data_IF_080906042288
#
_entry.id   IF_080906042288
#
_cell.length_a   1.000
_cell.length_b   1.000
_cell.length_c   1.000
_cell.angle_alpha   90.00
_cell.angle_beta   90.00
_cell.angle_gamma   90.00
#
_symmetry.space_group_name_H-M   'P 1'
#
loop_
_entity.id
_entity.type
_entity.pdbx_description
1 polymer ?
#
# COMPACT_ATOMS: atom_id res chain seq x y z
N UNK A 1 -3.03 28.50 -61.15
CA UNK A 1 -2.67 27.35 -60.31
C UNK A 1 -1.48 28.11 -59.59
N UNK A 2 -1.02 28.84 -58.34
CA UNK A 2 0.28 28.74 -57.99
C UNK A 2 -0.08 28.42 -56.01
N UNK A 3 0.46 27.49 -55.46
CA UNK A 3 0.60 26.82 -54.72
C UNK A 3 1.12 27.35 -53.69
N UNK A 4 0.03 28.33 -52.29
CA UNK A 4 0.71 28.88 -51.42
C UNK A 4 1.80 28.23 -50.12
N UNK A 5 3.28 28.86 -50.37
CA UNK A 5 3.96 28.23 -49.07
C UNK A 5 3.51 28.63 -47.75
N UNK A 6 2.95 27.54 -47.25
CA UNK A 6 2.82 28.13 -45.59
C UNK A 6 4.11 27.71 -44.76
N UNK A 7 4.95 28.85 -44.35
CA UNK A 7 5.67 29.16 -43.21
C UNK A 7 5.15 28.40 -42.19
N UNK A 8 6.47 27.31 -42.12
CA UNK A 8 5.98 26.86 -40.68
C UNK A 8 6.60 27.95 -39.93
N UNK A 9 5.62 27.85 -38.56
CA UNK A 9 6.01 28.91 -36.87
C UNK A 9 6.89 27.69 -36.53
N UNK A 10 7.81 28.60 -36.34
CA UNK A 10 8.90 27.65 -35.25
C UNK A 10 8.61 27.63 -34.22
N UNK A 11 8.79 26.56 -33.23
CA UNK A 11 8.25 26.43 -31.63
C UNK A 11 9.33 27.32 -31.28
N UNK A 12 9.24 28.02 -29.85
CA UNK A 12 10.38 28.62 -29.11
C UNK A 12 10.60 27.50 -28.61
N UNK A 13 12.06 26.90 -28.66
CA UNK A 13 12.77 25.66 -27.82
C UNK A 13 13.20 26.22 -26.36
N UNK A 14 13.00 25.88 -25.23
CA UNK A 14 12.49 26.19 -24.10
C UNK A 14 13.88 25.47 -23.55
N UNK A 15 14.89 25.91 -23.21
CA UNK A 15 16.35 25.76 -22.61
C UNK A 15 16.21 25.93 -20.71
N UNK A 16 16.79 25.50 -20.63
CA UNK A 16 17.29 25.21 -18.71
C UNK A 16 18.16 26.65 -18.85
N UNK A 17 17.86 27.17 -18.13
CA UNK A 17 18.86 28.34 -17.13
C UNK A 17 19.95 28.20 -16.39
N UNK A 18 20.12 26.83 -15.80
CA UNK A 18 21.00 26.69 -15.27
C UNK A 18 22.35 26.39 -15.56
N UNK A 19 23.44 26.93 -14.77
CA UNK A 19 25.01 27.14 -15.29
C UNK A 19 25.26 25.63 -15.63
N UNK A 20 25.86 24.85 -16.12
CA UNK A 20 26.58 23.97 -17.13
C UNK A 20 25.31 22.57 -17.51
N UNK A 21 24.09 23.16 -17.61
CA UNK A 21 22.92 22.66 -18.06
C UNK A 21 22.42 22.92 -19.56
N UNK A 22 22.63 21.70 -20.65
CA UNK A 22 22.40 21.95 -21.82
C UNK A 22 20.85 21.42 -22.03
N UNK A 23 20.07 21.01 -21.13
CA UNK A 23 18.33 20.51 -21.34
C UNK A 23 17.57 20.89 -21.60
N UNK A 24 17.28 20.90 -22.41
CA UNK A 24 15.65 21.84 -23.58
C UNK A 24 14.88 20.56 -23.86
N UNK A 25 13.53 21.22 -23.43
CA UNK A 25 12.22 20.83 -23.60
C UNK A 25 12.34 20.09 -25.26
N UNK A 26 13.41 20.29 -26.00
CA UNK A 26 13.17 19.29 -27.44
C UNK A 26 13.91 17.72 -27.01
N UNK A 27 15.02 18.13 -26.24
CA UNK A 27 16.31 17.09 -26.03
C UNK A 27 15.78 16.29 -25.02
N UNK A 28 15.21 16.61 -23.71
CA UNK A 28 14.50 16.03 -23.00
C UNK A 28 13.31 16.31 -22.68
N UNK A 29 11.79 15.57 -23.58
CA UNK A 29 10.37 16.14 -23.21
C UNK A 29 10.38 15.65 -22.20
N UNK A 30 10.96 14.38 -21.50
CA UNK A 30 10.19 13.88 -20.32
C UNK A 30 9.96 14.28 -18.84
N UNK A 31 11.06 15.63 -19.16
CA UNK A 31 11.69 16.68 -17.82
C UNK A 31 10.85 17.94 -17.87
N UNK A 32 10.35 17.74 -16.83
CA UNK A 32 9.71 19.20 -16.09
C UNK A 32 10.22 20.41 -16.49
N UNK A 33 10.06 21.67 -16.94
CA UNK A 33 11.25 22.75 -16.63
C UNK A 33 10.07 23.70 -15.72
N UNK A 34 10.43 24.15 -15.14
CA UNK A 34 9.68 25.47 -13.63
C UNK A 34 10.03 26.41 -14.37
N UNK A 35 9.23 27.76 -14.36
CA UNK A 35 9.55 28.87 -14.58
C UNK A 35 10.24 29.77 -12.80
N UNK A 36 10.98 30.41 -12.98
CA UNK A 36 10.91 31.34 -11.79
C UNK A 36 9.91 31.86 -11.39
N UNK A 37 10.14 32.17 -10.26
CA UNK A 37 8.89 32.88 -9.15
C UNK A 37 8.64 34.16 -9.41
N UNK A 38 7.39 34.27 -9.61
CA UNK A 38 6.96 35.76 -9.97
C UNK A 38 7.27 37.09 -8.93
N UNK A 39 7.22 36.34 -7.61
CA UNK A 39 7.97 36.96 -6.10
C UNK A 39 9.27 37.50 -6.20
N UNK A 40 9.75 38.58 -6.03
CA UNK A 40 10.70 39.61 -6.37
C UNK A 40 11.80 38.73 -5.41
N UNK A 41 10.98 38.60 -4.13
CA UNK A 41 12.27 38.20 -2.69
C UNK A 41 12.56 36.72 -3.45
N UNK A 42 11.85 35.52 -3.80
CA UNK A 42 12.34 34.57 -4.29
C UNK A 42 12.80 34.53 -5.43
N UNK A 43 12.72 35.11 -6.40
CA UNK A 43 12.97 35.23 -7.69
C UNK A 43 14.69 35.44 -7.76
N UNK A 44 15.17 36.54 -6.84
CA UNK A 44 16.12 36.84 -6.57
C UNK A 44 17.11 35.15 -5.61
N UNK A 45 16.93 34.72 -4.75
CA UNK A 45 16.89 33.48 -4.15
C UNK A 45 17.01 32.71 -4.92
N UNK A 46 16.45 32.32 -6.34
CA UNK A 46 16.87 31.41 -7.03
C UNK A 46 17.92 31.37 -8.02
N UNK A 47 17.88 33.23 -8.26
CA UNK A 47 19.25 33.41 -9.29
C UNK A 47 20.72 33.52 -8.27
N UNK A 48 20.40 33.70 -7.02
CA UNK A 48 21.70 33.69 -6.47
C UNK A 48 22.20 32.36 -6.36
N UNK A 49 21.20 31.28 -6.41
CA UNK A 49 21.03 29.80 -6.01
C UNK A 49 22.21 29.20 -7.21
N UNK A 50 21.50 29.97 -8.59
CA UNK A 50 22.27 29.53 -9.82
C UNK A 50 23.76 29.93 -10.56
N UNK A 51 23.88 30.71 -9.64
CA UNK A 51 24.94 31.62 -9.40
C UNK A 51 25.18 32.09 -11.01
N UNK A 52 24.28 32.13 -12.03
CA UNK A 52 24.28 32.76 -12.80
C UNK A 52 24.25 34.69 -12.87
N UNK A 53 25.79 35.51 -12.97
CA UNK A 53 25.73 36.68 -12.74
C UNK A 53 25.48 37.90 -14.05
N UNK A 54 25.02 37.22 -15.06
CA UNK A 54 23.79 37.51 -15.62
C UNK A 54 22.45 38.01 -15.63
N UNK A 55 21.96 37.15 -14.84
CA UNK A 55 20.69 37.01 -14.23
C UNK A 55 20.36 38.03 -12.79
N UNK A 56 21.23 38.35 -12.15
CA UNK A 56 21.07 39.30 -11.15
C UNK A 56 20.70 40.95 -11.14
N UNK A 57 20.94 41.11 -12.53
CA UNK A 57 20.29 42.73 -12.81
C UNK A 57 19.11 42.45 -13.60
N UNK A 58 18.59 41.32 -13.76
CA UNK A 58 17.31 40.88 -14.51
C UNK A 58 16.47 41.48 -13.62
N UNK A 59 14.97 42.07 -13.78
CA UNK A 59 13.74 42.14 -13.50
C UNK A 59 12.95 40.64 -12.97
N UNK A 60 12.31 40.37 -11.69
CA UNK A 60 11.69 39.02 -11.72
C UNK A 60 10.30 38.94 -12.75
N UNK A 61 9.75 39.60 -13.30
CA UNK A 61 9.31 39.63 -14.83
C UNK A 61 9.93 38.69 -15.67
N UNK A 62 10.89 39.44 -15.97
CA UNK A 62 11.95 38.89 -16.85
C UNK A 62 12.16 37.55 -16.84
N UNK A 63 12.70 37.13 -15.83
CA UNK A 63 12.56 35.75 -15.00
C UNK A 63 12.02 34.79 -15.33
N UNK A 64 10.50 35.73 -14.86
CA UNK A 64 9.33 34.28 -15.20
C UNK A 64 8.93 34.45 -16.26
N UNK A 65 9.31 35.02 -17.35
CA UNK A 65 9.05 34.80 -18.67
C UNK A 65 9.92 34.44 -19.39
N UNK A 66 11.49 34.58 -19.48
CA UNK A 66 12.24 33.83 -20.36
C UNK A 66 13.05 33.01 -19.32
N UNK A 67 13.28 32.70 -18.19
CA UNK A 67 14.11 31.71 -17.70
C UNK A 67 13.51 30.60 -16.67
N UNK A 68 14.13 29.01 -17.50
CA UNK A 68 13.72 28.44 -17.03
C UNK A 68 14.50 27.20 -16.39
N UNK A 69 14.01 26.61 -14.87
CA UNK A 69 15.25 25.43 -14.47
C UNK A 69 14.22 24.28 -14.78
N UNK A 70 15.12 23.32 -14.88
CA UNK A 70 14.56 21.63 -15.19
C UNK A 70 14.88 21.08 -14.12
N UNK A 71 13.32 19.85 -14.00
CA UNK A 71 13.55 19.09 -12.66
C UNK A 71 15.09 18.39 -11.74
N UNK A 72 15.77 18.27 -12.81
CA UNK A 72 16.80 17.71 -12.05
C UNK A 72 17.49 18.78 -11.12
N UNK A 73 17.36 20.17 -11.18
CA UNK A 73 18.34 20.95 -10.54
C UNK A 73 17.75 20.96 -8.76
N UNK A 74 16.33 20.57 -8.52
CA UNK A 74 15.58 20.42 -7.11
C UNK A 74 15.72 19.33 -6.70
N UNK A 75 15.66 19.15 -5.03
CA UNK A 75 15.63 17.78 -4.51
C UNK A 75 14.03 17.10 -4.87
N UNK A 76 14.22 15.59 -4.36
CA UNK A 76 12.98 14.45 -4.74
C UNK A 76 11.87 15.54 -3.66
N UNK A 77 12.43 16.25 -2.42
CA UNK A 77 11.39 16.76 -1.23
C UNK A 77 10.65 18.03 -1.86
N UNK A 78 11.22 18.65 -2.58
CA UNK A 78 10.74 19.59 -2.72
C UNK A 78 9.83 19.59 -3.98
N UNK A 79 9.10 18.24 -4.68
CA UNK A 79 7.83 17.97 -5.45
C UNK A 79 6.62 18.20 -4.72
N UNK A 80 5.79 18.34 -5.02
CA UNK A 80 4.52 17.87 -4.16
C UNK A 80 4.28 16.79 -4.66
N UNK A 81 4.58 16.12 -5.94
CA UNK A 81 3.98 14.91 -6.25
C UNK A 81 5.28 13.74 -7.21
N UNK A 82 5.16 12.74 -7.21
CA UNK A 82 6.30 11.56 -7.11
C UNK A 82 6.49 11.60 -9.02
N UNK A 83 6.33 12.22 -10.08
CA UNK A 83 5.68 12.62 -11.28
C UNK A 83 6.98 14.08 -11.23
N UNK A 84 7.24 14.45 -10.37
CA UNK A 84 7.85 15.76 -10.46
C UNK A 84 7.60 16.52 -11.70
N UNK A 85 6.27 17.17 -11.73
CA UNK A 85 5.28 17.96 -12.57
C UNK A 85 5.17 19.34 -12.05
N UNK A 86 5.42 18.99 -10.69
CA UNK A 86 5.07 20.56 -9.28
C UNK A 86 5.97 20.62 -8.53
N UNK A 87 6.35 21.65 -8.16
CA UNK A 87 7.13 22.24 -7.43
C UNK A 87 6.37 22.93 -5.94
N UNK A 88 6.65 22.95 -4.93
CA UNK A 88 6.02 22.79 -3.52
C UNK A 88 6.35 24.23 -3.26
N UNK A 89 5.26 25.45 -2.94
CA UNK A 89 5.75 27.15 -2.56
C UNK A 89 7.45 27.29 -1.88
N UNK A 90 7.91 26.28 -0.71
CA UNK A 90 8.94 26.62 -0.43
C UNK A 90 10.04 25.84 -1.07
N UNK A 91 9.69 25.65 -2.33
CA UNK A 91 11.15 25.12 -3.41
C UNK A 91 12.13 25.78 -3.61
N UNK A 92 13.83 25.39 -3.67
CA UNK A 92 14.38 26.35 -4.05
C UNK A 92 15.16 25.29 -4.65
N UNK A 93 16.09 25.56 -6.26
CA UNK A 93 16.99 24.64 -6.84
C UNK A 93 18.33 24.69 -5.94
N UNK A 94 18.80 23.50 -5.12
CA UNK A 94 19.69 23.11 -4.84
C UNK A 94 20.84 22.41 -5.44
N UNK A 95 20.76 21.95 -6.64
CA UNK A 95 21.14 20.55 -7.05
C UNK A 95 21.81 21.17 -8.50
N UNK A 96 23.39 21.90 -8.11
CA UNK A 96 23.90 22.56 -9.15
C UNK A 96 25.42 21.71 -9.25
N UNK A 97 26.18 21.57 -10.25
CA UNK A 97 27.54 20.81 -10.79
C UNK A 97 28.73 22.52 -10.34
N UNK A 98 28.91 22.79 -9.59
CA UNK A 98 29.43 24.14 -9.09
C UNK A 98 30.37 24.07 -8.02
N UNK A 99 31.70 24.87 -7.65
CA UNK A 99 32.23 24.93 -6.71
C UNK A 99 31.48 25.37 -5.36
N UNK A 100 31.57 24.48 -4.49
CA UNK A 100 30.10 24.84 -3.56
C UNK A 100 29.35 25.22 -3.54
N UNK A 101 28.80 23.89 -3.79
CA UNK A 101 27.26 23.88 -3.90
C UNK A 101 26.26 24.49 -2.47
N UNK A 102 25.02 25.12 -3.02
CA UNK A 102 23.97 25.36 -1.76
C UNK A 102 23.76 24.29 -1.12
N UNK A 103 23.83 24.45 0.35
CA UNK A 103 23.78 23.20 1.21
C UNK A 103 22.28 22.88 1.03
N UNK A 104 22.34 21.71 0.27
CA UNK A 104 21.18 20.71 0.55
C UNK A 104 20.67 20.56 2.17
N UNK A 105 19.05 20.64 1.59
CA UNK A 105 18.37 20.85 3.01
C UNK A 105 18.00 19.46 3.59
N UNK A 106 18.23 18.63 2.82
CA UNK A 106 18.21 16.67 3.19
C UNK A 106 19.61 16.27 3.85
N UNK A 107 20.50 16.80 4.33
CA UNK A 107 21.25 15.98 5.14
C UNK A 107 21.31 15.20 6.53
N UNK A 108 21.45 13.72 6.31
CA UNK A 108 20.77 13.10 7.10
C UNK A 108 22.37 13.03 8.43
N UNK A 109 22.47 12.70 9.30
CA UNK A 109 23.40 12.22 10.00
C UNK A 109 23.91 11.12 9.93
N UNK A 110 25.15 11.29 9.62
CA UNK A 110 26.12 10.58 9.01
C UNK A 110 25.81 8.75 9.54
N UNK A 111 26.08 7.30 8.83
CA UNK A 111 26.53 6.35 9.00
C UNK A 111 27.38 6.22 7.91
N UNK A 112 28.58 5.31 8.77
CA UNK A 112 30.20 5.35 7.61
C UNK A 112 30.20 4.46 6.80
N UNK A 113 31.43 5.48 5.78
CA UNK A 113 31.34 5.16 4.74
C UNK A 113 32.36 4.31 4.14
N UNK A 114 31.59 3.23 3.39
CA UNK A 114 32.57 2.49 2.28
C UNK A 114 31.75 1.11 1.89
N UNK A 115 31.20 1.15 0.50
CA UNK A 115 31.98 0.75 -0.72
C UNK A 115 31.83 1.00 -1.94
N UNK A 116 32.57 1.23 -2.92
CA UNK A 116 32.98 2.05 -4.06
C UNK A 116 31.96 2.03 -5.16
N UNK A 117 31.96 3.18 -6.16
CA UNK A 117 30.86 3.00 -6.76
C UNK A 117 31.06 1.95 -8.34
N UNK A 118 31.80 1.23 -8.05
CA UNK A 118 32.69 0.20 -8.71
C UNK A 118 31.72 -1.34 -9.36
N UNK A 119 30.53 -1.42 -7.72
CA UNK A 119 29.92 -2.79 -8.58
C UNK A 119 27.86 -2.85 -8.81
N UNK A 120 27.77 -0.86 -8.63
CA UNK A 120 26.34 -0.99 -9.15
C UNK A 120 26.42 -1.00 -10.44
N UNK A 121 27.35 -0.27 -11.49
CA UNK A 121 27.11 -0.72 -12.74
C UNK A 121 27.84 -1.88 -13.52
N UNK A 122 28.26 -2.79 -12.91
CA UNK A 122 28.22 -3.96 -13.25
C UNK A 122 27.34 -4.80 -12.81
N UNK A 123 26.30 -4.67 -11.57
CA UNK A 123 24.92 -5.27 -11.46
C UNK A 123 24.18 -4.77 -12.25
N UNK A 124 24.33 -3.60 -12.89
CA UNK A 124 23.38 -2.69 -14.02
C UNK A 124 23.51 -3.34 -15.28
N UNK A 125 24.57 -3.90 -15.79
CA UNK A 125 25.35 -4.48 -16.52
C UNK A 125 24.72 -5.67 -16.88
N UNK A 126 25.09 -6.80 -15.86
CA UNK A 126 24.82 -8.02 -15.75
C UNK A 126 23.33 -8.12 -15.89
N UNK A 127 22.07 -6.87 -15.21
CA UNK A 127 21.28 -6.99 -15.08
C UNK A 127 20.56 -6.88 -16.61
N UNK A 128 21.32 -6.16 -17.61
CA UNK A 128 20.54 -5.29 -19.12
C UNK A 128 20.73 -7.00 -19.77
N UNK A 129 21.97 -8.11 -19.31
CA UNK A 129 22.44 -8.93 -20.08
C UNK A 129 21.32 -10.34 -19.87
N UNK A 130 21.22 -10.29 -18.35
CA UNK A 130 19.90 -11.30 -18.00
C UNK A 130 18.59 -10.89 -18.44
N UNK A 131 18.39 -9.89 -18.85
CA UNK A 131 17.26 -9.55 -19.50
C UNK A 131 17.28 -9.32 -20.88
N UNK A 132 18.30 -9.24 -21.09
CA UNK A 132 18.36 -9.40 -22.73
C UNK A 132 17.80 -11.04 -23.41
N UNK A 133 18.87 -11.65 -22.44
CA UNK A 133 18.69 -12.98 -22.77
C UNK A 133 17.29 -13.71 -22.50
N UNK A 134 16.78 -13.39 -21.32
CA UNK A 134 15.20 -13.69 -20.64
C UNK A 134 14.27 -13.18 -22.06
N UNK A 135 14.07 -11.71 -22.45
CA UNK A 135 13.42 -11.65 -23.63
C UNK A 135 13.77 -11.92 -24.81
N UNK A 136 15.00 -12.82 -25.34
CA UNK A 136 15.03 -13.52 -26.28
C UNK A 136 14.92 -14.76 -26.78
N UNK A 137 14.60 -15.45 -25.45
CA UNK A 137 13.68 -16.60 -24.96
C UNK A 137 12.83 -16.18 -24.89
N UNK A 138 11.97 -15.49 -23.97
CA UNK A 138 10.34 -15.47 -24.48
C UNK A 138 9.64 -15.25 -25.93
N UNK A 139 10.46 -14.69 -26.51
CA UNK A 139 10.15 -13.89 -28.30
C UNK A 139 9.41 -15.91 -28.87
N UNK A 140 10.19 -16.55 -28.96
CA UNK A 140 9.79 -17.80 -29.15
C UNK A 140 8.27 -18.44 -28.54
N UNK A 141 7.76 -18.48 -27.49
CA UNK A 141 6.75 -18.44 -27.11
C UNK A 141 5.57 -17.86 -27.10
N UNK A 142 5.54 -16.40 -27.35
CA UNK A 142 4.54 -15.67 -27.12
C UNK A 142 3.63 -15.92 -28.20
N UNK A 143 4.02 -16.35 -29.45
CA UNK A 143 2.85 -16.41 -30.85
C UNK A 143 1.99 -17.19 -30.32
N UNK A 144 1.18 -17.55 -29.53
CA UNK A 144 -0.18 -18.01 -28.92
C UNK A 144 -0.49 -17.57 -27.85
N UNK A 145 -1.88 -17.04 -27.99
CA UNK A 145 -3.33 -16.72 -27.28
C UNK A 145 -2.89 -15.29 -26.57
N UNK A 146 -4.13 -14.32 -27.48
CA UNK A 146 -4.32 -13.13 -27.20
C UNK A 146 -5.86 -13.66 -27.02
N UNK A 147 -6.77 -14.16 -25.78
CA UNK A 147 -8.46 -13.04 -25.92
C UNK A 147 -8.57 -13.42 -24.34
N UNK A 148 -8.74 -12.13 -23.96
CA UNK A 148 -9.65 -12.12 -22.66
C UNK A 148 -10.61 -12.39 -22.08
N UNK A 149 -11.49 -12.97 -21.48
CA UNK A 149 -12.72 -13.20 -21.06
C UNK A 149 -12.60 -13.46 -19.04
N UNK A 150 -13.68 -12.87 -18.31
CA UNK A 150 -13.01 -12.39 -16.48
C UNK A 150 -13.55 -14.28 -16.27
N UNK A 151 -13.06 -13.74 -14.23
CA UNK A 151 -13.32 -14.65 -13.35
C UNK A 151 -14.36 -15.08 -13.63
N UNK A 152 -15.03 -16.00 -14.16
CA UNK A 152 -16.18 -16.64 -13.27
C UNK A 152 -15.60 -17.81 -12.36
N UNK A 153 -16.55 -17.16 -11.35
CA UNK A 153 -16.30 -18.01 -9.93
C UNK A 153 -17.27 -19.59 -9.93
N UNK A 154 -16.51 -20.35 -10.49
CA UNK A 154 -17.68 -21.79 -10.29
C UNK A 154 -18.05 -21.98 -8.91
N UNK A 155 -19.07 -21.50 -8.55
CA UNK A 155 -19.37 -22.50 -7.59
C UNK A 155 -19.97 -23.52 -7.60
N UNK A 156 -19.09 -25.08 -7.29
CA UNK A 156 -19.92 -26.12 -7.47
C UNK A 156 -21.04 -26.60 -7.52
N UNK A 157 -21.60 -25.89 -8.59
CA UNK A 157 -23.31 -26.97 -8.81
C UNK A 157 -23.10 -27.47 -10.19
N UNK A 158 -22.91 -28.86 -9.86
CA UNK A 158 -23.17 -29.90 -11.17
C UNK A 158 -24.77 -30.43 -10.41
N UNK A 159 -25.53 -29.93 -10.79
CA UNK A 159 -26.86 -29.91 -10.93
C UNK A 159 -27.68 -29.33 -12.15
N UNK A 160 -27.39 -29.10 -13.31
CA UNK A 160 -28.05 -28.58 -14.47
C UNK A 160 -28.19 -28.99 -15.24
N UNK A 161 -27.75 -30.31 -15.58
CA UNK A 161 -26.55 -30.64 -17.26
C UNK A 161 -27.87 -31.65 -17.55
N UNK A 162 -28.97 -32.16 -17.00
CA UNK A 162 -30.08 -32.78 -17.26
C UNK A 162 -31.39 -32.62 -17.78
N UNK A 163 -31.47 -31.40 -17.77
CA UNK A 163 -32.93 -30.41 -18.71
C UNK A 163 -32.84 -30.04 -20.17
N UNK A 164 -32.19 -29.98 -20.92
CA UNK A 164 -31.99 -30.40 -21.83
C UNK A 164 -31.97 -31.30 -23.37
N UNK A 165 -32.56 -32.83 -22.69
CA UNK A 165 -32.06 -33.66 -23.29
C UNK A 165 -33.84 -34.12 -23.29
N UNK A 166 -34.82 -33.48 -22.80
CA UNK A 166 -36.26 -33.22 -23.09
C UNK A 166 -36.55 -32.67 -24.21
N UNK A 167 -36.16 -31.51 -23.98
CA UNK A 167 -36.21 -30.16 -25.27
C UNK A 167 -36.05 -30.90 -26.76
N UNK A 168 -34.98 -31.64 -26.64
CA UNK A 168 -34.20 -31.90 -28.11
C UNK A 168 -34.75 -33.39 -28.33
N UNK A 169 -35.84 -33.93 -27.77
CA UNK A 169 -36.89 -34.99 -28.26
C UNK A 169 -37.99 -34.11 -28.10
N UNK A 170 -38.46 -33.10 -27.90
CA UNK A 170 -39.63 -32.82 -28.25
C UNK A 170 -39.55 -32.35 -29.54
N UNK A 171 -38.71 -31.58 -29.88
CA UNK A 171 -38.40 -30.98 -31.35
C UNK A 171 -38.31 -32.28 -32.47
N UNK A 172 -37.69 -33.16 -32.01
CA UNK A 172 -38.17 -34.60 -33.03
C UNK A 172 -39.05 -35.22 -33.25
N UNK A 173 -40.27 -35.08 -32.12
CA UNK A 173 -41.54 -35.84 -32.03
C UNK A 173 -42.76 -34.97 -32.96
N UNK A 174 -42.78 -33.40 -32.87
CA UNK A 174 -43.51 -32.13 -33.66
C UNK A 174 -43.97 -33.14 -35.06
N UNK A 175 -45.09 -33.40 -35.23
CA UNK A 175 -45.57 -33.91 -36.22
C UNK A 175 -45.51 -32.40 -37.31
N UNK A 176 -44.91 -33.06 -38.42
CA UNK A 176 -44.99 -32.14 -39.89
C UNK A 176 -45.89 -31.38 -40.04
N UNK A 177 -46.60 -30.53 -39.98
CA UNK A 177 -47.74 -30.19 -40.61
C UNK A 177 -47.13 -28.66 -41.23
N UNK A 178 -47.08 -29.49 -42.70
CA UNK A 178 -46.32 -28.31 -43.57
C UNK A 178 -46.90 -29.17 -45.39
N UNK A 179 -47.40 -28.13 -46.01
CA UNK A 179 -48.05 -28.85 -47.40
C UNK A 179 -47.15 -29.32 -48.37
N UNK A 180 -45.61 -29.40 -47.65
CA UNK A 180 -44.63 -29.77 -49.16
C UNK A 180 -43.65 -30.86 -47.71
N UNK A 181 -43.62 -32.05 -48.76
CA UNK A 181 -43.04 -33.34 -48.37
C UNK A 181 -41.52 -32.70 -48.01
N UNK A 182 -41.28 -33.63 -46.57
CA UNK A 182 -39.67 -32.77 -46.09
C UNK A 182 -38.63 -33.44 -46.48
N UNK A 183 -38.41 -34.22 -47.94
CA UNK A 183 -37.66 -34.14 -48.91
C UNK A 183 -37.60 -33.38 -49.90
N UNK A 184 -38.33 -32.11 -50.19
CA UNK A 184 -38.77 -31.18 -51.25
C UNK A 184 -37.94 -29.74 -50.22
N UNK A 185 -38.26 -30.12 -48.60
CA UNK A 185 -37.54 -28.84 -48.02
C UNK A 185 -36.04 -28.95 -47.25
N UNK A 186 -35.42 -29.85 -47.02
CA UNK A 186 -34.45 -30.21 -46.42
C UNK A 186 -32.69 -29.94 -47.27
N UNK A 187 -33.08 -29.93 -48.30
CA UNK A 187 -31.85 -29.56 -49.11
C UNK A 187 -31.73 -27.88 -49.48
N UNK A 188 -32.76 -27.36 -49.41
CA UNK A 188 -32.37 -25.60 -50.02
C UNK A 188 -31.19 -25.21 -49.54
N UNK A 189 -30.65 -24.71 -50.26
CA UNK A 189 -29.32 -23.85 -50.18
C UNK A 189 -29.16 -22.98 -49.05
N UNK A 190 -30.48 -22.55 -48.23
CA UNK A 190 -30.06 -22.04 -46.84
C UNK A 190 -29.95 -22.99 -46.42
N UNK A 191 -30.74 -23.90 -45.92
CA UNK A 191 -30.60 -24.75 -45.04
C UNK A 191 -29.23 -25.61 -45.17
N UNK A 192 -28.38 -26.23 -46.21
CA UNK A 192 -27.30 -26.73 -46.71
C UNK A 192 -26.03 -25.52 -45.71
N UNK A 193 -26.55 -24.20 -46.15
CA UNK A 193 -25.21 -23.10 -45.17
C UNK A 193 -25.59 -23.30 -44.00
N UNK A 194 -26.88 -23.49 -43.47
CA UNK A 194 -26.60 -23.29 -41.80
C UNK A 194 -26.12 -24.81 -41.50
N UNK A 195 -25.85 -26.35 -42.20
CA UNK A 195 -25.91 -27.69 -41.66
C UNK A 195 -24.41 -27.33 -41.53
N UNK A 196 -23.49 -26.58 -42.46
CA UNK A 196 -22.06 -26.19 -42.86
C UNK A 196 -21.45 -25.56 -41.90
N UNK A 197 -22.62 -24.42 -41.27
CA UNK A 197 -22.00 -23.69 -40.16
C UNK A 197 -22.38 -24.39 -38.87
N UNK A 198 -23.26 -24.98 -38.40
CA UNK A 198 -23.47 -26.15 -37.57
C UNK A 198 -22.11 -26.52 -37.44
N UNK A 199 -22.02 -27.56 -38.52
CA UNK A 199 -20.22 -28.40 -38.36
C UNK A 199 -19.50 -27.64 -38.30
N UNK A 200 -18.53 -26.84 -38.65
CA UNK A 200 -17.98 -25.93 -38.62
C UNK A 200 -17.90 -25.29 -37.06
N UNK A 201 -19.27 -24.71 -36.73
CA UNK A 201 -18.96 -24.84 -34.93
C UNK A 201 -18.33 -26.38 -34.14
N UNK A 202 -19.71 -27.03 -34.76
CA UNK A 202 -19.47 -28.12 -33.67
C UNK A 202 -17.79 -28.63 -34.08
N UNK A 203 -17.17 -28.47 -34.87
CA UNK A 203 -15.47 -29.01 -35.23
C UNK A 203 -15.11 -28.08 -34.30
N UNK A 204 -15.26 -26.55 -33.94
CA UNK A 204 -14.67 -25.51 -33.38
C UNK A 204 -14.79 -26.40 -31.94
N UNK A 205 -16.24 -26.15 -31.57
CA UNK A 205 -16.16 -26.97 -30.36
C UNK A 205 -15.63 -28.01 -29.77
N UNK A 206 -15.23 -29.18 -30.64
CA UNK A 206 -14.76 -30.24 -30.46
C UNK A 206 -12.84 -29.84 -30.58
N UNK A 207 -12.38 -29.25 -31.41
CA UNK A 207 -11.24 -28.58 -30.94
C UNK A 207 -10.71 -27.73 -29.43
N UNK A 208 -11.70 -27.20 -29.46
CA UNK A 208 -11.48 -26.60 -28.24
C UNK A 208 -11.81 -27.41 -26.77
N UNK A 209 -12.77 -28.29 -26.56
CA UNK A 209 -12.79 -29.22 -25.65
C UNK A 209 -11.64 -30.33 -25.33
N UNK A 210 -11.17 -30.49 -26.66
CA UNK A 210 -9.75 -31.54 -26.75
C UNK A 210 -8.31 -29.94 -25.99
N UNK A 211 -8.42 -29.34 -26.53
CA UNK A 211 -7.47 -28.30 -25.79
C UNK A 211 -7.53 -27.92 -24.90
N UNK A 212 -8.80 -27.84 -23.88
CA UNK A 212 -9.03 -27.62 -22.51
C UNK A 212 -8.97 -28.64 -21.83
N UNK A 213 -8.94 -29.99 -22.32
CA UNK A 213 -8.96 -31.30 -21.48
C UNK A 213 -7.09 -31.88 -21.31
N UNK A 214 -6.52 -30.78 -22.35
CA UNK A 214 -5.39 -31.19 -22.22
C UNK A 214 -4.62 -30.41 -21.35
N UNK A 215 -4.75 -28.93 -21.21
CA UNK A 215 -4.52 -28.16 -20.46
C UNK A 215 -4.72 -28.75 -18.55
N UNK A 216 -6.36 -29.19 -18.75
CA UNK A 216 -6.78 -29.40 -17.38
C UNK A 216 -6.01 -30.94 -16.69
N UNK A 217 -5.81 -31.66 -17.84
CA UNK A 217 -4.48 -32.56 -17.29
C UNK A 217 -3.26 -32.22 -16.44
N UNK A 218 -2.49 -31.53 -17.55
CA UNK A 218 -1.60 -30.65 -17.17
C UNK A 218 -1.49 -29.93 -15.96
N UNK A 219 -2.28 -29.07 -15.61
CA UNK A 219 -2.33 -28.48 -14.87
C UNK A 219 -3.11 -29.46 -13.41
N UNK A 220 -3.44 -30.73 -13.33
CA UNK A 220 -3.65 -31.00 -12.22
C UNK A 220 -2.15 -32.37 -12.19
N UNK A 221 -1.30 -32.40 -12.98
CA UNK A 221 -0.37 -33.12 -12.66
C UNK A 221 0.71 -32.03 -11.88
N UNK A 222 0.78 -30.85 -12.05
CA UNK A 222 1.69 -29.83 -11.98
C UNK A 222 0.59 -29.40 -10.45
N UNK A 223 -0.28 -29.73 -9.85
CA UNK A 223 -1.08 -29.32 -8.84
C UNK A 223 -0.71 -30.16 -7.75
N UNK A 224 -0.67 -31.51 -8.71
CA UNK A 224 -0.18 -32.40 -7.22
C UNK A 224 1.12 -32.45 -7.46
N UNK A 225 1.66 -32.30 -7.97
CA UNK A 225 3.65 -31.94 -7.78
C UNK A 225 3.92 -31.52 -6.73
N UNK A 226 3.25 -29.94 -6.89
CA UNK A 226 3.24 -28.47 -5.53
C UNK A 226 2.35 -28.81 -4.33
N UNK A 227 1.87 -29.71 -4.34
CA UNK A 227 0.96 -30.00 -3.07
C UNK A 227 1.23 -31.09 -2.18
N UNK A 228 2.65 -31.94 -3.33
CA UNK A 228 3.49 -32.77 -2.34
C UNK A 228 4.59 -32.56 -2.54
N UNK A 229 5.35 -31.64 -2.62
CA UNK A 229 6.21 -30.70 -2.28
C UNK A 229 6.01 -29.27 -0.79
N UNK A 230 4.79 -28.95 -1.15
CA UNK A 230 4.07 -28.31 0.69
C UNK A 230 3.91 -29.02 1.50
N UNK A 231 3.85 -30.49 1.62
CA UNK A 231 3.67 -31.44 2.77
C UNK A 231 4.97 -31.25 3.55
N UNK A 232 5.94 -31.29 2.79
CA UNK A 232 7.49 -31.10 3.34
C UNK A 232 7.52 -29.99 3.99
N UNK A 233 7.12 -28.68 3.79
CA UNK A 233 7.21 -27.72 4.34
C UNK A 233 6.33 -27.49 5.37
N UNK A 234 6.89 -26.81 6.55
CA UNK A 234 6.41 -26.09 7.68
C UNK A 234 4.88 -25.72 7.72
N UNK A 235 3.72 -25.97 8.17
CA UNK A 235 2.52 -25.03 7.50
C UNK A 235 2.91 -23.57 7.45
N UNK A 236 3.25 -22.86 8.34
CA UNK A 236 3.38 -21.18 8.01
C UNK A 236 3.79 -21.17 7.08
N UNK A 237 5.06 -22.06 6.32
CA UNK A 237 5.88 -21.65 4.93
C UNK A 237 4.92 -22.49 4.14
N UNK A 238 4.62 -23.26 4.37
CA UNK A 238 4.20 -23.97 3.19
C UNK A 238 2.54 -22.86 2.83
N UNK A 239 2.44 -22.31 3.41
CA UNK A 239 0.87 -21.22 3.46
C UNK A 239 1.39 -20.11 2.35
N UNK A 240 2.73 -19.86 2.89
CA UNK A 240 3.00 -18.42 2.85
C UNK A 240 3.65 -18.63 0.94
N UNK A 241 4.05 -19.92 0.70
CA UNK A 241 4.72 -20.34 -0.50
C UNK A 241 3.70 -20.60 -1.47
N UNK A 242 2.70 -20.95 -1.57
CA UNK A 242 1.45 -21.05 -1.81
C UNK A 242 0.65 -20.00 -1.85
N UNK A 243 0.85 -19.38 -1.28
CA UNK A 243 0.33 -17.48 -1.66
C UNK A 243 1.15 -16.71 -2.79
N UNK A 244 2.70 -17.27 -2.77
CA UNK A 244 3.06 -16.85 -3.42
C UNK A 244 2.89 -16.90 -4.99
N UNK A 245 2.30 -18.28 -5.16
CA UNK A 245 2.26 -18.90 -6.38
C UNK A 245 0.98 -18.06 -6.93
N UNK A 246 0.45 -18.28 -6.44
CA UNK A 246 -1.18 -17.64 -6.29
C UNK A 246 -1.25 -16.60 -7.27
N UNK A 247 -0.31 -15.72 -6.06
CA UNK A 247 -0.36 -14.16 -6.33
C UNK A 247 0.44 -13.75 -8.09
N UNK A 248 1.71 -14.89 -7.83
CA UNK A 248 2.36 -14.68 -9.05
C UNK A 248 1.71 -14.94 -10.58
N UNK A 249 0.58 -15.95 -10.57
CA UNK A 249 -0.28 -16.28 -11.53
C UNK A 249 -0.94 -15.50 -11.81
N UNK A 250 -1.64 -13.99 -10.72
CA UNK A 250 -2.49 -13.02 -11.18
C UNK A 250 -1.57 -11.89 -11.58
N UNK A 251 -2.51 -10.95 -12.35
CA UNK A 251 -2.27 -9.49 -12.95
C UNK A 251 -1.56 -8.72 -11.12
N UNK A 252 -1.12 -7.99 -11.57
CA UNK A 252 -0.10 -6.74 -11.07
C UNK A 252 -1.19 -6.16 -9.95
N UNK A 253 -2.08 -5.55 -10.62
CA UNK A 253 -3.09 -4.30 -9.64
C UNK A 253 -4.52 -5.87 -9.34
N UNK A 254 -4.26 -7.07 -9.97
CA UNK A 254 -5.29 -7.84 -9.33
C UNK A 254 -5.05 -8.42 -8.04
N UNK A 255 -3.67 -8.39 -7.52
CA UNK A 255 -3.52 -9.06 -6.27
C UNK A 255 -4.18 -8.38 -5.58
N UNK A 256 -4.67 -9.67 -5.04
CA UNK A 256 -5.47 -9.91 -3.38
C UNK A 256 -4.43 -10.90 -2.28
N UNK A 257 -4.45 -9.62 -1.11
CA UNK A 257 -3.86 -10.36 0.31
C UNK A 257 -5.03 -10.93 1.23
N UNK A 258 -4.64 -12.08 1.77
CA UNK A 258 -5.18 -12.42 3.23
C UNK A 258 -5.26 -12.01 4.05
N UNK A 259 -5.87 -12.28 5.19
CA UNK A 259 -5.74 -10.97 6.34
C UNK A 259 -4.26 -11.64 7.05
N UNK A 260 -4.09 -13.13 7.07
CA UNK A 260 -2.96 -13.47 7.56
C UNK A 260 -1.82 -13.16 6.78
N UNK A 261 -1.63 -12.83 5.30
CA UNK A 261 -0.68 -12.08 5.12
C UNK A 261 -0.26 -10.52 5.17
N UNK A 262 -1.46 -10.14 5.42
CA UNK A 262 -1.15 -9.27 5.83
C UNK A 262 -0.97 -9.17 7.50
N UNK A 263 -1.29 -9.54 8.37
CA UNK A 263 -0.50 -9.42 9.59
C UNK A 263 0.87 -10.03 9.49
N UNK A 264 1.37 -11.05 8.56
CA UNK A 264 2.73 -11.22 8.39
C UNK A 264 3.48 -10.22 8.04
N UNK A 265 3.00 -9.72 6.92
CA UNK A 265 3.30 -8.50 6.31
C UNK A 265 3.42 -7.10 7.26
N UNK A 266 2.95 -7.15 7.99
CA UNK A 266 2.90 -5.73 8.93
C UNK A 266 3.45 -6.27 10.57
N UNK A 267 3.62 -7.83 10.69
CA UNK A 267 4.97 -7.83 11.37
C UNK A 267 6.46 -7.69 11.08
N UNK A 268 6.43 -8.35 9.78
CA UNK A 268 8.04 -8.01 9.29
C UNK A 268 7.98 -6.12 9.35
N UNK A 269 7.08 -5.67 8.54
CA UNK A 269 7.03 -4.25 8.53
C UNK A 269 7.84 -3.83 9.92
N UNK A 270 7.00 -3.98 10.97
CA UNK A 270 7.22 -3.39 12.22
C UNK A 270 8.53 -3.71 12.91
N UNK A 271 8.97 -4.80 12.49
CA UNK A 271 10.49 -5.57 12.88
C UNK A 271 11.84 -5.11 12.43
N UNK A 272 11.27 -4.54 10.72
CA UNK A 272 12.08 -3.58 10.11
C UNK A 272 11.78 -3.24 8.52
N UNK A 273 11.32 -1.82 8.52
CA UNK A 273 10.89 -1.09 7.65
C UNK A 273 11.99 -1.13 6.56
N UNK A 274 13.64 -1.28 6.47
CA UNK A 274 14.29 -1.20 5.70
C UNK A 274 14.48 -2.70 4.93
N UNK A 275 14.37 -3.97 5.93
CA UNK A 275 14.25 -5.27 5.41
C UNK A 275 12.93 -5.48 4.83
N UNK A 276 12.04 -5.05 5.31
CA UNK A 276 10.68 -5.37 4.66
C UNK A 276 10.53 -4.44 2.92
N UNK A 277 11.71 -3.55 2.92
CA UNK A 277 11.36 -2.83 1.41
C UNK A 277 12.20 -4.22 0.59
N UNK A 278 13.79 -4.58 1.16
CA UNK A 278 14.12 -5.45 0.15
C UNK A 278 13.79 -6.37 -0.05
N UNK A 279 12.82 -7.52 1.12
CA UNK A 279 12.28 -8.68 0.98
C UNK A 279 10.92 -8.41 -0.33
N UNK A 280 10.43 -6.96 -0.37
CA UNK A 280 9.50 -6.55 -0.84
C UNK A 280 9.78 -6.60 -2.83
N UNK A 281 10.68 -6.56 -2.68
CA UNK A 281 11.57 -6.85 -4.27
C UNK A 281 12.04 -8.09 -4.73
N UNK A 282 11.79 -9.11 -3.82
CA UNK A 282 12.18 -10.32 -3.88
C UNK A 282 10.54 -11.35 -3.80
N UNK A 283 10.25 -10.50 -2.97
CA UNK A 283 8.98 -11.65 -2.88
C UNK A 283 7.40 -10.49 -3.32
N UNK A 284 6.52 -11.13 -3.29
CA UNK A 284 4.87 -10.24 -4.08
C UNK A 284 4.66 -10.26 -2.29
N UNK A 285 4.68 -8.76 -1.89
CA UNK A 285 4.53 -8.60 -0.60
C UNK A 285 3.85 -7.26 -0.90
N UNK A 286 2.75 -6.85 -0.04
CA UNK A 286 1.53 -5.65 0.25
C UNK A 286 2.51 -4.19 0.30
N UNK A 287 2.08 -3.06 -0.85
CA UNK A 287 2.71 -2.54 -0.41
C UNK A 287 2.39 -1.59 0.74
N UNK A 288 3.44 -0.70 0.97
CA UNK A 288 2.99 -0.12 2.20
C UNK A 288 1.99 0.94 2.66
N UNK A 289 1.47 1.59 1.55
CA UNK A 289 -0.09 2.32 1.79
C UNK A 289 -0.90 0.70 1.91
N UNK A 290 -0.64 -0.37 1.34
CA UNK A 290 -1.88 -1.38 1.67
C UNK A 290 -1.95 -1.46 3.08
N UNK A 291 -0.58 -1.76 3.72
CA UNK A 291 -0.62 -2.11 4.72
C UNK A 291 -1.33 -0.65 5.95
N UNK A 292 -0.41 0.43 5.46
CA UNK A 292 -0.45 2.03 6.37
C UNK A 292 -2.48 1.99 6.20
N UNK A 293 -3.45 1.59 5.30
CA UNK A 293 -5.03 1.54 5.12
C UNK A 293 -5.00 0.15 6.43
N UNK A 294 -4.61 -0.86 5.87
CA UNK A 294 -4.65 -1.88 7.06
C UNK A 294 -4.92 -1.33 8.64
N UNK A 295 -3.89 -0.98 8.68
CA UNK A 295 -3.39 -0.47 10.32
C UNK A 295 -4.66 0.61 10.49
N UNK A 296 -4.95 1.71 9.79
CA UNK A 296 -5.96 2.76 10.19
C UNK A 296 -7.43 1.98 10.27
N UNK A 297 -7.69 0.89 10.33
CA UNK A 297 -8.94 0.35 10.39
C UNK A 297 -8.97 -0.08 11.55
N UNK A 298 -7.69 -0.23 12.51
CA UNK A 298 -7.68 -0.30 14.02
C UNK A 298 -8.15 0.54 14.88
N UNK A 299 -9.22 -0.03 16.17
CA UNK A 299 -9.27 1.77 16.65
C UNK A 299 -8.43 2.67 17.40
N UNK A 300 -8.27 3.45 17.43
CA UNK A 300 -7.01 3.90 18.26
C UNK A 300 -7.13 5.46 18.71
N UNK A 301 -8.04 4.82 19.52
CA UNK A 301 -9.05 6.03 20.50
C UNK A 301 -8.30 6.44 22.04
N UNK A 302 -8.46 7.59 22.79
CA UNK A 302 -7.83 7.63 23.72
C UNK A 302 -9.50 7.03 24.86
N UNK A 303 -8.74 6.90 25.85
CA UNK A 303 -9.35 5.82 26.90
C UNK A 303 -8.94 4.48 26.75
N UNK A 304 -9.80 3.50 27.74
CA UNK A 304 -9.58 1.93 27.37
C UNK A 304 -10.19 1.16 25.83
N UNK A 305 -9.49 0.52 25.40
CA UNK A 305 -9.97 0.23 24.08
C UNK A 305 -10.75 -0.91 24.27
N UNK A 306 -11.62 -0.81 24.33
CA UNK A 306 -12.61 -2.29 23.98
C UNK A 306 -12.18 -3.49 23.39
N UNK A 307 -12.02 -3.33 22.13
CA UNK A 307 -10.94 -4.29 21.25
C UNK A 307 -10.33 -4.86 21.67
N UNK A 308 -9.15 -4.25 22.55
CA UNK A 308 -8.12 -4.77 23.21
C UNK A 308 -8.85 -5.84 24.17
N UNK A 309 -9.49 -5.11 24.80
CA UNK A 309 -10.39 -6.21 26.01
C UNK A 309 -10.82 -7.24 25.77
N UNK A 310 -11.64 -6.95 24.44
CA UNK A 310 -12.34 -8.30 23.81
C UNK A 310 -11.23 -9.42 23.69
N UNK A 311 -9.98 -9.17 22.93
CA UNK A 311 -9.14 -9.78 22.45
C UNK A 311 -8.25 -10.25 23.78
N UNK A 312 -8.15 -9.74 24.73
CA UNK A 312 -7.64 -10.18 26.10
C UNK A 312 -8.87 -11.43 26.86
N UNK A 313 -9.97 -11.01 26.60
CA UNK A 313 -11.11 -12.16 27.28
C UNK A 313 -10.80 -13.26 26.68
N UNK A 314 -10.57 -13.75 25.20
CA UNK A 314 -10.29 -14.55 24.38
C UNK A 314 -9.51 -15.95 25.02
N UNK A 315 -8.34 -15.01 25.34
CA UNK A 315 -7.11 -14.96 25.92
C UNK A 315 -7.17 -15.91 27.78
N UNK A 316 -7.85 -14.66 28.43
CA UNK A 316 -8.55 -15.27 29.65
C UNK A 316 -8.59 -16.72 29.85
N UNK A 317 -9.58 -16.25 28.23
CA UNK A 317 -10.32 -18.19 29.01
C UNK A 317 -9.71 -19.29 29.03
N UNK A 318 -8.88 -19.15 28.38
CA UNK A 318 -7.70 -20.12 28.06
C UNK A 318 -6.40 -20.08 29.00
N UNK A 319 -6.71 -19.21 30.25
CA UNK A 319 -5.41 -19.23 31.09
C UNK A 319 -5.91 -19.82 32.44
N UNK A 320 -4.58 -20.55 33.16
CA UNK A 320 -4.91 -21.11 34.33
C UNK A 320 -5.22 -19.95 34.93
N UNK A 321 -5.41 -20.28 36.94
CA UNK A 321 -6.17 -19.22 37.74
C UNK A 321 -4.71 -18.32 38.49
N UNK A 322 -3.52 -19.10 38.16
CA UNK A 322 -2.68 -18.67 38.34
C UNK A 322 -2.00 -17.27 37.55
N UNK A 323 -2.28 -17.66 35.97
CA UNK A 323 -1.96 -16.73 35.39
C UNK A 323 -2.60 -15.75 35.11
N UNK A 324 -4.13 -15.75 35.46
CA UNK A 324 -5.18 -14.70 35.86
C UNK A 324 -4.77 -13.41 36.30
N UNK A 325 -3.97 -13.72 37.71
CA UNK A 325 -3.18 -12.50 38.32
C UNK A 325 -2.18 -11.81 37.97
N UNK A 326 -2.74 -10.57 38.04
CA UNK A 326 -1.98 -9.31 37.08
C UNK A 326 -1.97 -8.36 38.22
N UNK A 327 -0.70 -7.45 37.46
CA UNK A 327 -0.86 -6.35 38.21
C UNK A 327 -1.02 -4.95 36.83
N UNK A 328 -1.83 -3.97 37.54
CA UNK A 328 -1.87 -2.97 36.76
C UNK A 328 -1.06 -1.67 36.94
N UNK A 329 -0.37 -1.46 35.71
CA UNK A 329 0.80 -0.62 35.62
C UNK A 329 0.33 1.18 34.91
N UNK A 330 0.79 2.08 35.79
CA UNK A 330 0.02 3.64 35.31
C UNK A 330 1.00 4.09 34.99
N UNK A 331 1.52 4.49 34.20
CA UNK A 331 3.07 5.60 33.68
C UNK A 331 2.10 7.16 33.04
N UNK A 332 3.23 8.10 33.12
CA UNK A 332 2.88 9.12 32.45
C UNK A 332 4.21 9.40 31.41
N UNK A 333 3.91 8.98 30.10
CA UNK A 333 5.14 9.57 29.09
C UNK A 333 5.02 11.32 28.33
N UNK A 334 6.12 11.48 28.38
CA UNK A 334 5.53 12.91 27.99
C UNK A 334 6.13 13.28 26.13
N UNK A 335 5.24 13.85 25.89
CA UNK A 335 4.65 13.23 24.28
C UNK A 335 5.44 14.84 23.70
N UNK A 336 5.46 14.82 22.40
CA UNK A 336 5.77 16.01 21.63
C UNK A 336 4.22 16.85 20.98
N UNK A 337 4.41 18.10 21.34
CA UNK A 337 3.08 18.47 21.14
C UNK A 337 2.91 18.73 20.17
N UNK A 338 2.04 18.32 19.14
CA UNK A 338 1.56 18.86 17.67
C UNK A 338 -0.01 18.52 17.65
N UNK A 339 -0.29 20.07 16.70
CA UNK A 339 -1.77 19.92 16.30
C UNK A 339 -1.87 19.24 14.86
N UNK A 340 -2.67 18.65 14.45
CA UNK A 340 -3.00 18.42 13.35
C UNK A 340 -4.73 17.87 12.74
N UNK A 341 -5.49 18.17 11.85
CA UNK A 341 -7.06 17.90 11.63
C UNK A 341 -6.55 16.51 10.40
N UNK A 342 -7.22 15.29 11.09
CA UNK A 342 -7.10 14.15 10.60
C UNK A 342 -8.68 14.37 9.67
N UNK A 343 -8.71 14.45 8.20
CA UNK A 343 -10.11 14.53 7.70
C UNK A 343 -10.28 12.65 7.59
N UNK A 344 -9.72 11.93 7.91
CA UNK A 344 -11.14 10.33 8.02
C UNK A 344 -11.58 9.92 9.10
N UNK A 345 -11.32 11.03 10.29
CA UNK A 345 -11.85 11.02 11.16
C UNK A 345 -12.77 12.15 11.82
N UNK A 346 -12.91 13.44 11.18
CA UNK A 346 -13.51 14.48 10.90
C UNK A 346 -12.84 15.43 12.58
N UNK A 347 -11.13 15.01 13.06
CA UNK A 347 -11.14 15.21 14.02
C UNK A 347 -9.39 15.92 14.12
N UNK A 348 -9.51 16.94 15.40
CA UNK A 348 -8.19 17.54 15.64
C UNK A 348 -7.51 16.31 16.37
N UNK A 349 -6.89 16.29 15.80
CA UNK A 349 -5.72 15.49 16.87
C UNK A 349 -4.42 16.00 17.80
N UNK A 350 -4.11 15.64 18.64
CA UNK A 350 -3.09 16.58 20.01
C UNK A 350 -3.51 17.50 20.93
N UNK A 351 -4.93 17.26 20.87
CA UNK A 351 -5.63 17.88 21.85
C UNK A 351 -6.05 17.03 23.02
N UNK A 352 -6.01 17.29 24.26
CA UNK A 352 -6.17 16.90 25.71
C UNK A 352 -7.49 15.84 25.67
N UNK A 353 -7.60 14.65 25.80
CA UNK A 353 -8.54 13.67 25.34
C UNK A 353 -8.74 12.24 26.88
N UNK A 354 -9.74 12.40 27.52
CA UNK A 354 -9.48 11.54 28.60
C UNK A 354 -10.47 10.33 27.82
N UNK A 355 -10.85 10.51 26.82
CA UNK A 355 -11.70 8.95 26.52
C UNK A 355 -12.60 9.17 26.57
N UNK A 356 -13.54 8.27 25.68
CA UNK A 356 -15.26 8.19 26.11
C UNK A 356 -16.03 9.63 25.43
N UNK A 357 -15.32 10.36 24.71
CA UNK A 357 -15.60 11.47 23.66
C UNK A 357 -15.01 12.99 24.48
N UNK A 358 -15.11 12.71 26.30
CA UNK A 358 -14.38 13.82 27.15
C UNK A 358 -13.51 14.25 26.40
N UNK A 359 -13.31 15.47 26.12
CA UNK A 359 -12.34 16.45 25.28
C UNK A 359 -11.94 17.99 25.48
N UNK A 360 -11.22 18.56 25.52
CA UNK A 360 -10.87 19.54 26.52
C UNK A 360 -10.18 20.38 25.39
N UNK A 361 -10.18 21.66 25.17
CA UNK A 361 -9.34 22.40 24.05
C UNK A 361 -7.87 22.59 24.66
N UNK A 362 -7.56 22.27 25.65
CA UNK A 362 -5.79 22.32 25.74
C UNK A 362 -5.03 21.04 24.79
N UNK A 363 -3.96 21.91 24.53
CA UNK A 363 -3.02 20.73 23.88
C UNK A 363 -2.29 19.81 24.75
N UNK A 364 -2.40 18.28 24.00
CA UNK A 364 -2.29 16.87 25.15
C UNK A 364 -0.65 17.04 25.15
N UNK A 365 0.15 17.73 26.24
CA UNK A 365 1.56 17.40 26.78
C UNK A 365 2.38 16.06 27.39
N UNK A 366 1.64 15.20 27.38
CA UNK A 366 1.75 13.55 28.23
C UNK A 366 0.43 13.14 27.92
N UNK A 367 0.78 11.95 27.86
CA UNK A 367 0.42 10.81 27.80
C UNK A 367 -0.11 9.66 28.77
N UNK A 368 -1.40 9.83 29.73
CA UNK A 368 -0.97 8.43 30.70
C UNK A 368 -1.14 7.00 30.04
N UNK A 369 -0.66 5.88 30.40
CA UNK A 369 -0.67 4.76 29.90
C UNK A 369 -0.99 3.81 30.76
N UNK A 370 -2.02 2.83 30.62
CA UNK A 370 -2.15 2.01 31.25
C UNK A 370 -2.23 0.53 30.97
N UNK A 371 -1.07 -0.33 31.46
CA UNK A 371 -0.23 -1.64 31.31
C UNK A 371 -0.79 -2.66 32.35
N UNK A 372 -1.60 -3.99 31.62
CA UNK A 372 -1.79 -5.02 32.26
C UNK A 372 -0.86 -5.64 32.40
N UNK A 373 -0.24 -6.55 32.86
CA UNK A 373 1.03 -7.27 33.15
C UNK A 373 0.73 -8.65 33.93
N UNK A 374 0.84 -9.78 33.47
CA UNK A 374 0.67 -10.68 34.64
C UNK A 374 2.10 -10.78 35.44
N UNK A 375 1.47 -11.13 36.88
CA UNK A 375 2.67 -11.93 38.08
C UNK A 375 3.38 -12.86 37.81
N UNK A 376 2.19 -13.88 37.78
CA UNK A 376 2.80 -15.39 37.29
C UNK A 376 2.88 -15.29 35.66
N UNK A 377 1.99 -15.39 35.00
CA UNK A 377 2.19 -15.67 33.56
C UNK A 377 2.76 -14.39 32.60
N UNK A 378 3.78 -14.16 32.16
CA UNK A 378 4.74 -13.33 31.23
C UNK A 378 4.40 -13.08 30.10
N UNK A 379 2.84 -12.14 30.19
CA UNK A 379 2.43 -11.33 29.02
C UNK A 379 2.29 -10.14 29.86
N UNK A 380 2.22 -9.39 28.75
CA UNK A 380 1.91 -7.44 29.49
C UNK A 380 1.14 -6.70 27.91
N UNK A 381 -0.07 -6.25 27.99
CA UNK A 381 -0.50 -5.78 27.62
C UNK A 381 -1.25 -4.04 27.73
N UNK A 382 -1.38 -3.40 26.97
CA UNK A 382 -1.42 -1.77 27.54
C UNK A 382 -2.73 -1.99 26.74
N UNK A 383 -3.57 -1.45 27.64
CA UNK A 383 -5.38 -1.74 27.55
C UNK A 383 -6.07 -0.22 27.52
N UNK A 384 -5.33 0.62 27.47
CA UNK A 384 -5.78 2.14 27.27
C UNK A 384 -4.64 3.35 27.36
N UNK A 385 -4.88 4.62 27.07
CA UNK A 385 -4.16 5.63 27.06
C UNK A 385 -4.98 6.45 27.51
N UNK A 386 -4.77 7.87 28.21
CA UNK A 386 -5.60 9.29 28.23
C UNK A 386 -4.09 10.19 28.01
N UNK A 387 -4.83 11.27 27.37
CA UNK A 387 -3.90 12.09 26.77
C UNK A 387 -4.51 13.29 27.58
N UNK A 388 -3.42 14.31 28.29
CA UNK A 388 -3.45 15.32 28.82
C UNK A 388 -2.42 16.67 29.00
N UNK A 389 -2.57 17.43 29.31
CA UNK A 389 -2.09 19.04 29.28
C UNK A 389 -1.28 18.59 30.70
N UNK A 390 0.05 18.78 30.62
CA UNK A 390 0.07 18.56 32.28
C UNK A 390 0.55 17.36 33.26
N UNK A 391 0.72 17.36 34.23
CA UNK A 391 0.37 16.22 34.93
C UNK A 391 -1.08 15.60 34.99
N UNK A 392 -1.50 14.15 34.90
CA UNK A 392 -2.85 13.96 34.89
C UNK A 392 -3.42 14.60 36.43
N UNK A 393 -4.55 14.88 36.15
CA UNK A 393 -5.51 15.20 37.41
C UNK A 393 -6.13 14.48 38.19
N UNK A 394 -5.80 14.30 39.46
CA UNK A 394 -6.20 13.23 40.67
C UNK A 394 -7.58 12.43 40.49
N UNK A 395 -8.35 13.24 40.07
CA UNK A 395 -10.03 13.10 39.81
C UNK A 395 -9.80 12.13 38.94
N UNK A 396 -9.36 12.96 37.45
CA UNK A 396 -9.51 11.52 36.45
C UNK A 396 -8.53 10.51 36.29
N UNK A 397 -7.91 10.15 37.22
CA UNK A 397 -6.67 9.32 37.53
C UNK A 397 -7.11 7.89 38.30
N UNK A 398 -8.20 8.73 38.61
CA UNK A 398 -9.15 7.90 39.84
C UNK A 398 -9.87 7.10 39.08
N UNK A 399 -10.81 7.91 38.10
CA UNK A 399 -11.81 7.42 37.22
C UNK A 399 -11.11 6.54 36.73
N UNK A 400 -10.09 6.89 35.46
CA UNK A 400 -9.41 5.83 34.78
C UNK A 400 -9.26 4.58 35.29
N UNK A 401 -8.96 4.92 36.43
CA UNK A 401 -8.31 3.58 37.28
C UNK A 401 -9.27 2.41 37.75
N UNK A 402 -10.49 3.18 38.60
CA UNK A 402 -11.73 2.46 38.68
C UNK A 402 -12.09 1.73 37.11
N UNK A 403 -12.24 2.29 36.27
CA UNK A 403 -13.08 2.06 35.09
C UNK A 403 -11.94 1.01 34.35
N UNK A 404 -10.56 0.73 34.67
CA UNK A 404 -9.54 -0.03 34.46
C UNK A 404 -9.72 -1.32 35.05
N UNK A 405 -9.73 -1.38 36.46
CA UNK A 405 -10.25 -2.15 37.37
C UNK A 405 -11.77 -3.02 37.02
N UNK A 406 -12.66 -2.52 36.79
CA UNK A 406 -14.07 -2.87 36.59
C UNK A 406 -13.62 -3.46 35.48
N UNK A 407 -13.10 -3.23 33.90
CA UNK A 407 -12.94 -4.06 32.98
C UNK A 407 -12.23 -5.18 33.27
N UNK A 408 -10.95 -5.13 33.93
CA UNK A 408 -10.28 -6.24 34.06
C UNK A 408 -10.77 -7.37 34.94
N UNK A 409 -11.36 -6.89 35.83
CA UNK A 409 -12.61 -8.11 36.33
C UNK A 409 -13.55 -8.53 36.06
N UNK A 410 -14.16 -7.60 35.26
CA UNK A 410 -14.93 -8.07 34.34
C UNK A 410 -14.64 -9.19 33.48
N UNK A 411 -13.44 -9.35 32.92
CA UNK A 411 -13.11 -10.59 31.60
C UNK A 411 -12.66 -11.74 32.42
N UNK A 412 -12.21 -11.87 33.93
CA UNK A 412 -11.87 -12.67 34.93
C UNK A 412 -10.41 -12.64 35.06
N UNK A 413 -10.07 -11.28 35.34
CA UNK A 413 -8.22 -11.28 36.12
C UNK A 413 -9.13 -10.96 36.96
N UNK A 414 -7.48 -11.55 37.68
CA UNK A 414 -7.54 -11.15 39.31
C UNK A 414 -6.46 -10.00 39.74
N UNK A 415 -6.56 -8.56 39.74
CA UNK A 415 -5.86 -7.86 39.71
C UNK A 415 -5.52 -7.34 41.28
N UNK A 416 -3.93 -8.08 41.59
CA UNK A 416 -3.97 -7.56 43.03
C UNK A 416 -2.83 -6.16 43.74
N UNK A 417 -1.83 -5.48 42.49
CA UNK A 417 -1.18 -5.09 42.72
C UNK A 417 -1.66 -3.82 41.48
N UNK A 418 -1.63 -2.42 41.91
CA UNK A 418 -1.77 -1.49 41.02
C UNK A 418 -0.04 -0.81 41.37
N UNK A 419 0.66 -0.16 40.22
CA UNK A 419 1.96 0.37 40.39
C UNK A 419 1.86 1.56 39.14
N UNK A 420 2.37 2.69 40.14
CA UNK A 420 3.09 4.04 40.14
C UNK A 420 4.17 4.64 39.54
N UNK A 421 4.50 5.02 38.90
CA UNK A 421 5.66 5.98 39.81
C UNK A 421 5.56 7.11 41.02
N UNK A 422 6.29 7.84 41.31
CA UNK A 422 6.65 8.85 42.15
C UNK A 422 6.35 10.53 41.69
N UNK A 423 5.31 10.35 40.80
CA UNK A 423 4.87 11.69 41.06
C UNK A 423 4.29 12.67 41.76
N UNK A 424 3.96 13.38 41.81
CA UNK A 424 3.35 14.44 42.43
C UNK A 424 1.90 14.53 42.77
N UNK A 425 1.59 14.46 41.59
CA UNK A 425 0.11 13.50 40.99
C UNK A 425 -0.12 12.11 41.61
N UNK A 426 1.15 10.99 41.36
CA UNK A 426 0.94 9.56 41.79
C UNK A 426 0.39 9.85 43.28
N UNK A 427 1.46 10.74 44.47
CA UNK A 427 1.55 10.54 45.60
C UNK A 427 -0.08 11.09 46.26
N UNK A 428 -0.51 12.40 45.46
CA UNK A 428 -1.54 12.90 45.68
C UNK A 428 -2.69 12.05 45.48
N UNK A 429 -2.54 11.25 44.72
CA UNK A 429 -3.70 9.96 44.36
C UNK A 429 -3.70 8.91 45.68
N UNK A 430 -2.04 8.51 45.81
CA UNK A 430 -1.90 7.08 47.04
C UNK A 430 -2.61 7.90 48.45
N UNK A 431 -2.23 9.20 48.65
CA UNK A 431 -3.25 9.93 49.88
C UNK A 431 -4.27 9.93 49.98
N UNK A 432 -5.20 9.91 48.47
CA UNK A 432 -6.92 10.07 47.99
C UNK A 432 -7.51 8.78 48.78
N UNK A 433 -6.63 7.32 48.08
CA UNK A 433 -6.88 6.25 48.35
C UNK A 433 -7.17 5.54 49.38
N UNK A 434 -6.19 6.26 50.23
CA UNK A 434 -5.63 6.14 51.78
C UNK A 434 -4.77 5.02 51.88
N UNK A 435 -3.76 5.39 51.03
CA UNK A 435 -2.57 5.08 51.25
C UNK A 435 -1.42 4.91 52.01
N UNK A 436 -0.86 5.46 53.23
CA UNK A 436 -0.49 6.01 54.20
C UNK A 436 1.01 5.29 54.35
#
# INVERSE_FOLDING_TARGET
MSCSKTKQKGGSRTYCSAVNCSNSKGSHPELSFFRFPADSKRSKEWVILTRRQDLQNKTADYLYRNCRLCAIHFEDCMFISHLKNRLNPQAKPTLFDIPNPPPTVGQKRRFVERISTSDEDIVKEKRRKLVADVEEQSSDQARMMVDHNPVIVIEDNITGLQDHQEDLQEAKTAEFCGQTSSTLTTNTPRKKRQRKVIEAKNKKISRLNKKLSKVIRNKKTQKSALDDALKKLPPHLAGFVKLQFDLHAAKKHGRRYSPEMKSLAISLFHASGKAYRLLSKLFILPTRSSLRNYISKMPTEAGISQATINTLKQKVSQMSDMEKLCSLCMDEISLKTHLFYSIPKDKIVGLEDFGGGYRTNKVATSALVLLARGISGNWKQPIGYVLVNGACPTDILEDVMKEALDKLQQIGLNVLVVMSDMGSNFHSFANRMGVT
#
